data_IF_817609804781
#
_entry.id   IF_817609804781
#
_cell.length_a   1.000
_cell.length_b   1.000
_cell.length_c   1.000
_cell.angle_alpha   90.00
_cell.angle_beta   90.00
_cell.angle_gamma   90.00
#
_symmetry.space_group_name_H-M   'P 1'
#
loop_
_entity.id
_entity.type
_entity.pdbx_description
1 polymer ?
#
# COMPACT_ATOMS: atom_id res chain seq x y z
N UNK A 1 30.08 0.16 -14.68
CA UNK A 1 28.50 0.41 -13.95
C UNK A 1 28.94 0.51 -12.63
N UNK A 2 28.58 1.19 -11.56
CA UNK A 2 28.98 1.60 -10.08
C UNK A 2 27.80 0.77 -9.79
N UNK A 3 28.28 0.17 -8.82
CA UNK A 3 27.25 -1.28 -7.70
C UNK A 3 26.55 0.03 -6.68
N UNK A 4 25.08 0.15 -7.42
CA UNK A 4 24.87 0.90 -6.12
C UNK A 4 23.55 0.69 -5.61
N UNK A 5 23.69 -1.05 -5.13
CA UNK A 5 22.53 -1.82 -4.24
C UNK A 5 22.59 -1.42 -2.81
N UNK A 6 23.60 -0.82 -2.68
CA UNK A 6 23.93 -0.59 -1.25
C UNK A 6 22.39 1.20 -1.09
N UNK A 7 22.13 1.67 -2.17
CA UNK A 7 21.05 2.72 -2.06
C UNK A 7 19.62 1.82 -1.86
N UNK A 8 19.41 0.80 -2.13
CA UNK A 8 18.35 0.19 -2.05
C UNK A 8 17.99 -0.07 -0.19
N UNK A 9 19.05 -0.49 0.20
CA UNK A 9 18.90 -0.73 1.71
C UNK A 9 19.04 0.62 2.40
N UNK A 10 20.31 1.52 1.64
CA UNK A 10 20.57 2.55 3.00
C UNK A 10 19.30 3.83 2.76
N UNK A 11 18.43 3.90 1.80
CA UNK A 11 17.87 5.63 1.34
C UNK A 11 16.30 5.02 1.27
N UNK A 12 16.26 3.46 0.80
CA UNK A 12 14.93 3.29 1.41
C UNK A 12 14.19 1.96 2.08
N UNK A 13 15.23 1.66 2.97
CA UNK A 13 14.79 1.20 4.24
C UNK A 13 13.99 -0.08 3.78
N UNK A 14 14.39 -0.85 2.69
CA UNK A 14 14.37 -2.17 2.64
C UNK A 14 15.48 -2.96 2.78
N UNK A 15 15.26 -4.31 3.52
CA UNK A 15 15.66 -5.57 4.17
C UNK A 15 16.15 -6.28 2.69
N UNK A 16 17.83 -6.43 2.99
CA UNK A 16 18.10 -7.80 1.61
C UNK A 16 17.71 -8.79 2.81
N UNK A 17 16.91 -10.15 2.22
CA UNK A 17 16.52 -11.02 2.22
C UNK A 17 17.88 -12.25 2.77
N UNK A 18 18.94 -12.44 2.21
CA UNK A 18 19.94 -13.17 1.98
C UNK A 18 21.03 -12.27 3.19
N UNK A 19 21.41 -11.25 3.34
CA UNK A 19 21.94 -10.79 3.97
C UNK A 19 21.64 -10.91 5.81
N UNK A 20 19.88 -10.98 5.58
CA UNK A 20 19.58 -11.38 7.08
C UNK A 20 19.54 -12.47 7.15
N UNK A 21 18.90 -13.45 6.50
CA UNK A 21 19.26 -14.93 6.69
C UNK A 21 20.63 -15.29 6.60
N UNK A 22 21.96 -14.82 5.93
CA UNK A 22 23.10 -15.45 6.54
C UNK A 22 23.76 -14.92 8.03
N UNK A 23 22.60 -13.99 8.42
CA UNK A 23 22.80 -13.65 10.18
C UNK A 23 24.22 -12.51 10.36
N UNK A 24 23.82 -11.50 9.57
CA UNK A 24 25.26 -10.37 9.10
C UNK A 24 24.64 -8.97 8.74
N UNK A 25 25.34 -8.00 9.61
CA UNK A 25 25.53 -7.22 8.07
C UNK A 25 26.55 -7.23 6.70
N UNK A 26 26.09 -6.96 5.81
CA UNK A 26 26.86 -6.96 4.71
C UNK A 26 27.90 -7.63 4.58
N UNK A 27 29.02 -6.85 5.65
CA UNK A 27 30.02 -7.22 6.07
C UNK A 27 31.09 -6.17 4.77
N UNK A 28 31.56 -4.88 5.32
CA UNK A 28 32.78 -3.88 5.02
C UNK A 28 32.86 -4.29 3.25
N UNK A 29 32.50 -3.32 2.40
CA UNK A 29 32.73 -3.25 0.99
C UNK A 29 34.35 -3.84 0.79
N UNK A 30 34.18 -5.61 0.09
CA UNK A 30 35.30 -6.49 -0.35
C UNK A 30 35.34 -7.52 0.91
N UNK A 31 34.56 -8.02 1.48
CA UNK A 31 34.36 -9.16 1.45
C UNK A 31 33.81 -10.33 0.85
N UNK A 32 34.61 -11.01 0.01
CA UNK A 32 34.44 -11.97 -1.21
C UNK A 32 33.88 -13.46 -0.11
N UNK A 33 32.36 -12.98 0.15
CA UNK A 33 31.46 -14.56 0.35
C UNK A 33 31.78 -15.03 -1.60
N UNK A 34 32.30 -16.60 -1.42
CA UNK A 34 32.76 -17.64 -2.51
C UNK A 34 31.65 -17.31 -3.30
N UNK A 35 31.70 -17.49 -4.25
CA UNK A 35 30.82 -17.41 -5.65
C UNK A 35 30.18 -19.08 -5.75
N UNK A 36 28.84 -19.16 -5.85
CA UNK A 36 28.28 -20.63 -5.87
C UNK A 36 28.42 -20.66 -7.06
N UNK A 37 28.66 -22.64 -6.84
CA UNK A 37 28.97 -23.18 -7.64
C UNK A 37 28.16 -22.94 -9.38
N UNK A 38 28.83 -23.19 -10.14
CA UNK A 38 28.22 -22.67 -12.03
C UNK A 38 27.58 -23.60 -11.95
N UNK A 39 27.38 -25.29 -11.71
CA UNK A 39 26.76 -26.34 -11.98
C UNK A 39 26.25 -27.10 -10.64
N UNK A 40 24.90 -28.00 -10.86
CA UNK A 40 24.38 -28.35 -10.04
C UNK A 40 23.50 -27.53 -9.01
N UNK A 41 23.41 -28.04 -7.64
CA UNK A 41 22.51 -27.30 -6.24
C UNK A 41 23.11 -26.64 -5.31
N UNK A 42 23.48 -25.32 -5.19
CA UNK A 42 24.06 -25.09 -4.09
C UNK A 42 24.14 -25.95 -3.02
N UNK A 43 24.84 -26.16 -1.49
CA UNK A 43 24.54 -26.70 -0.12
C UNK A 43 23.97 -25.84 0.84
N UNK A 44 24.23 -24.63 0.71
CA UNK A 44 23.75 -24.01 1.50
C UNK A 44 23.53 -22.44 0.87
N UNK A 45 23.30 -21.81 1.76
CA UNK A 45 22.67 -20.12 1.05
C UNK A 45 24.64 -19.22 1.61
N UNK A 46 25.56 -19.64 1.66
CA UNK A 46 26.39 -18.89 1.96
C UNK A 46 27.67 -18.11 1.06
N UNK A 47 27.54 -18.63 -0.22
CA UNK A 47 27.59 -18.62 -1.61
C UNK A 47 26.53 -17.57 -1.70
N UNK A 48 27.09 -16.06 -2.47
CA UNK A 48 26.41 -15.31 -2.85
C UNK A 48 26.17 -15.30 -4.60
N UNK A 49 25.03 -15.58 -4.89
CA UNK A 49 24.56 -15.20 -6.38
C UNK A 49 24.05 -13.39 -6.31
N UNK A 50 24.07 -12.98 -7.84
CA UNK A 50 23.48 -11.74 -8.32
C UNK A 50 21.93 -11.75 -8.16
N UNK A 51 21.28 -12.69 -7.80
CA UNK A 51 19.76 -12.53 -7.68
C UNK A 51 19.52 -12.09 -6.04
N UNK A 52 18.40 -11.01 -6.04
CA UNK A 52 18.56 -10.45 -4.93
C UNK A 52 16.82 -10.17 -4.74
N UNK A 53 16.37 -10.88 -3.25
CA UNK A 53 15.03 -10.18 -2.80
C UNK A 53 15.14 -9.01 -1.70
N UNK A 54 14.76 -8.08 -1.96
CA UNK A 54 14.55 -6.64 -0.89
C UNK A 54 13.26 -6.81 -0.50
N UNK A 55 13.06 -6.74 0.45
CA UNK A 55 11.64 -6.18 1.23
C UNK A 55 11.63 -5.04 2.19
N UNK A 56 10.20 -4.77 2.93
CA UNK A 56 10.28 -4.28 3.87
C UNK A 56 8.61 -3.80 4.50
N UNK A 57 8.42 -3.81 5.32
CA UNK A 57 7.02 -3.94 5.76
C UNK A 57 6.58 -2.54 5.41
N UNK A 58 5.36 -2.24 6.68
CA UNK A 58 4.85 -0.85 5.62
C UNK A 58 4.01 -0.45 7.69
N UNK A 59 3.28 0.81 7.85
CA UNK A 59 2.66 0.92 9.34
C UNK A 59 1.48 -0.46 9.26
N UNK A 60 0.95 -0.81 8.30
CA UNK A 60 -0.13 -1.27 9.03
C UNK A 60 0.69 -3.00 8.53
N UNK A 61 1.25 -3.00 8.28
CA UNK A 61 1.87 -4.81 8.38
C UNK A 61 3.49 -4.80 8.26
N UNK A 62 3.67 -5.82 9.43
CA UNK A 62 5.08 -6.29 9.78
C UNK A 62 5.52 -7.33 8.78
N UNK A 63 5.85 -7.09 8.24
CA UNK A 63 6.85 -7.94 7.00
C UNK A 63 8.66 -8.32 7.88
N UNK A 64 8.60 -10.33 7.86
CA UNK A 64 9.70 -10.77 8.20
C UNK A 64 9.87 -12.12 7.10
N UNK A 65 11.32 -11.62 6.70
CA UNK A 65 11.76 -13.21 5.89
C UNK A 65 11.76 -14.10 6.92
N UNK A 66 11.37 -15.21 6.85
CA UNK A 66 11.34 -16.79 7.87
C UNK A 66 12.62 -17.38 7.03
N UNK A 67 12.71 -17.21 5.60
CA UNK A 67 13.81 -18.35 5.32
C UNK A 67 14.46 -17.86 4.25
N UNK A 68 15.38 -18.26 3.05
CA UNK A 68 15.73 -18.25 1.96
C UNK A 68 16.41 -18.91 1.68
N UNK A 69 16.70 -19.34 0.49
CA UNK A 69 16.80 -20.66 -0.71
C UNK A 69 17.14 -20.31 -1.62
N UNK A 70 18.45 -21.29 -2.25
CA UNK A 70 18.48 -21.44 -3.68
C UNK A 70 17.40 -22.79 -3.95
N UNK A 71 16.65 -22.52 -4.88
CA UNK A 71 15.59 -23.21 -4.95
C UNK A 71 16.22 -24.18 -6.55
N UNK A 72 17.26 -24.06 -6.69
CA UNK A 72 18.00 -24.75 -8.06
C UNK A 72 17.14 -25.88 -8.28
N UNK A 73 17.12 -26.63 -7.40
CA UNK A 73 16.98 -28.31 -7.72
C UNK A 73 15.10 -28.51 -8.78
N UNK A 74 14.42 -27.46 -8.23
CA UNK A 74 13.33 -27.28 -8.81
C UNK A 74 13.24 -26.87 -10.87
N UNK A 75 14.63 -26.57 -10.69
CA UNK A 75 14.64 -25.76 -11.93
C UNK A 75 15.63 -26.39 -12.71
N UNK A 76 16.10 -27.59 -12.53
CA UNK A 76 16.03 -28.68 -13.30
C UNK A 76 15.71 -29.68 -14.64
N UNK A 77 16.38 -29.66 -15.35
CA UNK A 77 15.79 -30.57 -16.92
C UNK A 77 15.25 -31.95 -16.25
N UNK A 78 14.52 -32.70 -16.52
CA UNK A 78 14.81 -34.40 -16.79
C UNK A 78 16.20 -34.98 -16.70
N UNK A 79 16.54 -34.39 -16.83
CA UNK A 79 18.56 -34.78 -17.02
C UNK A 79 19.28 -34.46 -15.67
N UNK A 80 18.75 -33.81 -14.85
CA UNK A 80 19.56 -32.93 -14.02
C UNK A 80 20.71 -31.59 -14.71
N UNK A 81 20.36 -31.21 -15.99
CA UNK A 81 20.78 -30.32 -16.12
C UNK A 81 20.44 -28.69 -15.28
N UNK A 82 20.85 -27.76 -15.18
CA UNK A 82 20.19 -26.52 -14.71
C UNK A 82 19.75 -25.60 -15.94
N UNK A 83 19.22 -25.29 -16.26
CA UNK A 83 17.88 -24.28 -16.98
C UNK A 83 18.59 -23.24 -17.18
N UNK A 84 19.52 -22.52 -16.57
CA UNK A 84 19.54 -21.40 -16.08
C UNK A 84 21.17 -21.40 -15.87
N UNK A 85 22.18 -20.42 -16.17
CA UNK A 85 23.23 -20.16 -15.17
C UNK A 85 22.81 -19.61 -14.35
N UNK A 86 21.77 -19.15 -13.16
CA UNK A 86 21.72 -18.65 -12.33
C UNK A 86 20.86 -19.75 -11.37
N UNK A 87 21.04 -19.33 -10.12
CA UNK A 87 20.49 -20.14 -8.57
C UNK A 87 19.16 -19.50 -8.38
N UNK A 88 17.60 -20.21 -8.99
CA UNK A 88 16.29 -19.28 -8.39
C UNK A 88 16.49 -19.07 -6.83
N UNK A 89 16.33 -18.01 -6.61
CA UNK A 89 16.64 -17.42 -5.16
C UNK A 89 14.61 -17.28 -4.64
N UNK A 90 14.46 -18.35 -3.39
CA UNK A 90 12.89 -18.59 -2.70
C UNK A 90 13.05 -17.71 -1.31
N UNK A 91 12.20 -16.21 -1.43
CA UNK A 91 11.80 -15.85 0.14
C UNK A 91 11.19 -16.61 0.69
N UNK A 92 10.91 -16.97 1.71
CA UNK A 92 9.67 -17.10 2.84
C UNK A 92 9.03 -15.93 3.70
N UNK A 93 8.14 -15.41 3.71
CA UNK A 93 7.64 -14.56 4.33
C UNK A 93 6.82 -14.80 5.37
N UNK A 94 6.42 -14.40 6.51
CA UNK A 94 5.28 -14.40 7.44
C UNK A 94 4.89 -12.82 7.40
N UNK A 95 3.90 -12.41 7.55
CA UNK A 95 3.29 -11.19 8.41
C UNK A 95 2.95 -11.27 9.34
N UNK A 96 2.47 -10.24 9.91
CA UNK A 96 1.50 -10.27 11.27
C UNK A 96 0.25 -8.03 10.79
N UNK A 97 -0.30 -8.07 10.92
CA UNK A 97 -0.87 -6.83 11.05
C UNK A 97 -0.52 -6.15 11.99
N UNK A 98 0.30 -4.76 12.27
CA UNK A 98 0.27 -3.63 12.94
C UNK A 98 -1.13 -3.46 13.43
N UNK A 99 -1.10 -2.79 15.17
CA UNK A 99 -1.99 -2.00 15.32
C UNK A 99 -2.14 -0.75 14.40
N UNK A 100 -3.43 -0.49 15.29
CA UNK A 100 -3.68 1.22 14.57
C UNK A 100 -4.20 1.16 13.43
N UNK A 101 -3.46 1.10 12.39
CA UNK A 101 -3.90 1.78 11.28
C UNK A 101 -5.08 0.25 10.37
N UNK A 102 -5.77 0.59 9.64
CA UNK A 102 -6.15 -0.52 8.62
C UNK A 102 -6.83 -0.01 6.87
N UNK A 103 -6.66 -1.03 6.66
CA UNK A 103 -6.75 -0.57 4.66
C UNK A 103 -8.02 -1.20 4.55
N UNK A 104 -9.07 -0.33 3.46
CA UNK A 104 -10.04 -1.18 2.78
C UNK A 104 -9.57 -2.31 1.82
N UNK A 105 -10.27 -2.68 0.74
CA UNK A 105 -9.55 -3.34 -0.41
C UNK A 105 -10.11 -1.86 -1.61
N UNK A 106 -9.44 -2.17 -2.70
CA UNK A 106 -9.35 -0.57 -3.78
C UNK A 106 -10.40 -0.81 -4.96
N UNK A 107 -11.50 -0.43 -4.79
CA UNK A 107 -12.41 0.05 -6.14
C UNK A 107 -12.02 0.79 -6.98
N UNK A 108 -12.56 0.66 -8.47
CA UNK A 108 -11.92 1.01 -9.52
C UNK A 108 -10.84 0.39 -10.59
N UNK A 109 -10.25 1.34 -11.38
CA UNK A 109 -9.60 0.64 -12.98
C UNK A 109 -7.85 0.77 -12.40
N UNK A 110 -6.71 0.46 -13.41
CA UNK A 110 -5.78 0.25 -13.34
C UNK A 110 -5.15 1.62 -13.64
N UNK A 111 -5.69 2.85 -14.28
CA UNK A 111 -5.22 3.78 -15.14
C UNK A 111 -4.79 4.83 -14.33
N UNK A 112 -4.58 6.26 -14.45
CA UNK A 112 -3.84 7.23 -13.33
C UNK A 112 -2.45 6.78 -12.94
N UNK A 113 -1.87 7.31 -12.23
CA UNK A 113 -0.67 7.66 -11.33
C UNK A 113 -1.11 7.00 -9.25
N UNK A 114 -0.06 6.05 -9.40
CA UNK A 114 -0.47 5.73 -7.78
C UNK A 114 -0.30 6.67 -6.71
N UNK A 115 -0.80 7.07 -5.94
CA UNK A 115 -0.47 7.64 -4.54
C UNK A 115 -0.66 6.78 -3.46
N UNK A 116 -0.09 6.87 -1.93
CA UNK A 116 -0.81 6.26 -1.07
C UNK A 116 -0.38 7.17 0.32
N UNK A 117 -1.10 7.26 1.11
CA UNK A 117 -0.97 8.42 1.99
C UNK A 117 -0.47 7.39 3.15
N UNK A 118 -0.20 6.54 3.27
CA UNK A 118 0.18 5.45 4.57
C UNK A 118 0.78 6.28 5.44
N UNK A 119 2.28 6.37 4.47
CA UNK A 119 3.45 6.87 5.25
C UNK A 119 4.01 8.51 5.94
N UNK A 120 2.91 8.86 5.60
CA UNK A 120 2.47 10.55 6.00
C UNK A 120 1.31 10.92 6.86
N UNK A 121 0.60 9.22 7.74
CA UNK A 121 -0.57 9.48 8.71
C UNK A 121 0.50 9.76 9.57
N UNK A 122 0.11 10.99 10.54
CA UNK A 122 0.96 10.89 11.72
C UNK A 122 0.15 9.94 12.84
N UNK A 123 1.04 9.27 13.94
CA UNK A 123 0.14 8.48 14.99
C UNK A 123 -0.74 8.67 16.13
N UNK A 124 -1.74 9.59 15.95
CA UNK A 124 -2.53 10.08 16.58
C UNK A 124 -3.77 10.89 15.30
N UNK A 125 -4.51 10.13 14.29
CA UNK A 125 -4.96 11.14 13.24
C UNK A 125 -6.24 11.01 13.29
N UNK A 126 -6.58 11.83 12.96
CA UNK A 126 -8.08 12.51 12.79
C UNK A 126 -8.40 13.81 12.15
N UNK A 127 -9.74 13.19 11.51
CA UNK A 127 -10.40 13.69 10.25
C UNK A 127 -10.83 15.06 10.77
N UNK A 128 -10.59 15.94 10.27
CA UNK A 128 -11.24 17.56 10.42
C UNK A 128 -12.20 18.07 9.17
N UNK A 129 -11.84 17.20 8.21
CA UNK A 129 -12.92 17.63 6.94
C UNK A 129 -12.34 16.46 6.03
N UNK A 130 -13.60 16.39 5.43
CA UNK A 130 -13.33 15.74 3.78
C UNK A 130 -13.98 16.81 2.43
N UNK A 131 -12.86 17.04 1.53
CA UNK A 131 -13.58 17.27 0.00
C UNK A 131 -13.73 16.31 -0.83
N UNK A 132 -14.70 15.82 -1.21
CA UNK A 132 -15.32 15.72 -2.53
C UNK A 132 -15.25 16.42 -3.56
N UNK A 133 -14.48 16.58 -4.99
CA UNK A 133 -14.80 17.13 -6.46
C UNK A 133 -15.01 16.58 -7.17
N UNK A 134 -16.36 16.81 -7.91
CA UNK A 134 -17.51 15.82 -9.03
C UNK A 134 -18.25 16.67 -9.83
N UNK A 135 -18.71 16.07 -11.01
CA UNK A 135 -19.52 16.21 -12.02
C UNK A 135 -20.58 15.17 -12.40
N UNK A 136 -19.96 14.77 -13.56
CA UNK A 136 -20.15 13.20 -14.16
C UNK A 136 -19.37 11.97 -13.43
N UNK A 137 -18.61 12.27 -12.87
CA UNK A 137 -16.85 11.54 -12.34
C UNK A 137 -16.79 12.44 -10.81
N UNK A 138 -15.76 11.46 -10.62
CA UNK A 138 -15.09 12.23 -8.64
C UNK A 138 -13.72 13.01 -9.78
N UNK A 139 -13.69 13.99 -9.40
CA UNK A 139 -12.68 14.74 -9.83
C UNK A 139 -11.27 14.60 -9.31
N UNK A 140 -11.68 14.61 -8.04
CA UNK A 140 -10.81 14.58 -6.74
C UNK A 140 -11.19 14.59 -5.13
N UNK A 141 -9.89 14.44 -4.15
CA UNK A 141 -10.31 14.11 -2.84
C UNK A 141 -9.76 14.90 -2.21
N UNK A 142 -9.95 15.00 -1.27
CA UNK A 142 -8.67 16.09 0.02
C UNK A 142 -9.25 15.88 1.43
N UNK A 143 -8.44 14.92 1.89
CA UNK A 143 -8.55 14.64 3.25
C UNK A 143 -7.97 15.51 4.45
N UNK A 144 -8.51 16.31 5.14
CA UNK A 144 -7.69 17.58 5.76
C UNK A 144 -7.91 16.46 7.21
N UNK A 145 -6.51 16.64 7.77
CA UNK A 145 -6.28 16.12 9.49
C UNK A 145 -6.06 17.30 10.61
N UNK A 146 -6.92 17.12 11.28
CA UNK A 146 -7.01 18.37 12.56
C UNK A 146 -5.36 18.55 13.21
N UNK A 147 -4.40 17.76 12.27
CA UNK A 147 -3.04 17.91 12.37
C UNK A 147 -2.61 19.45 11.47
N UNK A 148 -3.55 19.55 10.15
CA UNK A 148 -2.96 20.46 9.64
C UNK A 148 -3.03 19.69 8.11
N UNK A 149 -2.43 18.26 8.23
CA UNK A 149 -2.07 18.32 6.97
C UNK A 149 -2.99 17.71 5.98
N UNK A 150 -2.83 18.00 4.82
CA UNK A 150 -3.77 17.87 3.89
C UNK A 150 -3.28 16.44 2.51
N UNK A 151 -3.94 15.86 2.63
CA UNK A 151 -3.68 14.54 1.44
C UNK A 151 -4.81 15.24 0.21
N UNK A 152 -4.23 15.79 -0.87
CA UNK A 152 -5.02 16.19 -1.98
C UNK A 152 -4.34 14.93 -3.20
N UNK A 153 -5.89 14.60 -3.92
CA UNK A 153 -5.56 13.17 -5.32
C UNK A 153 -6.90 13.45 -5.85
N UNK A 154 -6.49 13.33 -7.38
CA UNK A 154 -7.04 13.82 -8.19
C UNK A 154 -7.12 15.32 -8.77
N UNK A 155 -7.57 15.54 -10.34
CA UNK A 155 -7.67 16.84 -11.00
C UNK A 155 -8.42 18.06 -9.99
N UNK A 156 -8.21 19.07 -10.75
CA UNK A 156 -8.86 20.83 -10.12
C UNK A 156 -10.61 20.50 -10.71
N UNK A 157 -11.12 19.70 -11.84
CA UNK A 157 -12.20 19.58 -12.51
C UNK A 157 -13.65 19.54 -10.95
N UNK A 158 -14.56 19.68 -11.18
CA UNK A 158 -15.50 18.90 -10.58
C UNK A 158 -16.09 20.42 -10.18
N UNK A 159 -17.50 20.30 -9.23
CA UNK A 159 -17.99 21.03 -8.02
C UNK A 159 -17.17 20.58 -6.42
N UNK A 160 -16.85 21.48 -6.10
CA UNK A 160 -16.48 21.29 -4.70
C UNK A 160 -17.35 20.80 -3.47
N UNK A 161 -17.69 19.95 -2.95
CA UNK A 161 -18.52 19.45 -1.74
C UNK A 161 -17.43 18.90 -0.52
N UNK A 162 -17.80 20.11 0.88
CA UNK A 162 -17.21 19.27 1.82
C UNK A 162 -17.88 19.55 3.12
N UNK A 163 -17.32 18.50 3.69
CA UNK A 163 -17.81 17.86 5.15
C UNK A 163 -16.68 17.61 6.26
N UNK A 164 -17.33 18.73 6.93
CA UNK A 164 -16.27 19.19 8.20
C UNK A 164 -17.10 18.36 9.66
N UNK A 165 -16.17 17.61 10.01
CA UNK A 165 -16.07 17.18 11.53
C UNK A 165 -16.36 17.56 12.63
N UNK A 166 -17.67 17.20 13.05
CA UNK A 166 -17.96 18.01 14.88
C UNK A 166 -17.30 17.06 15.62
N UNK A 167 -17.66 17.28 16.95
CA UNK A 167 -16.84 16.31 17.78
C UNK A 167 -17.51 15.16 18.12
N UNK A 168 -16.82 14.11 18.07
CA UNK A 168 -17.25 12.81 18.02
C UNK A 168 -17.65 12.16 17.12
N UNK A 169 -17.74 13.10 15.90
CA UNK A 169 -18.23 12.52 14.45
C UNK A 169 -16.90 11.68 13.44
N UNK A 170 -17.42 10.88 12.48
CA UNK A 170 -15.93 10.47 11.81
C UNK A 170 -16.41 9.54 10.58
N UNK A 171 -15.73 9.38 9.58
CA UNK A 171 -16.60 8.71 8.64
C UNK A 171 -16.25 7.41 8.74
N UNK A 172 -17.26 6.43 8.69
CA UNK A 172 -17.37 5.14 9.04
C UNK A 172 -17.81 4.44 7.43
N UNK A 173 -18.78 4.91 6.66
CA UNK A 173 -18.25 3.96 5.18
C UNK A 173 -18.34 5.16 4.08
N UNK A 174 -17.92 4.80 2.76
CA UNK A 174 -17.50 5.89 1.70
C UNK A 174 -18.42 4.34 0.74
N UNK A 175 -19.16 5.15 -0.14
CA UNK A 175 -20.01 4.61 -0.96
C UNK A 175 -19.12 4.78 -2.48
N UNK A 176 -18.35 3.98 -3.01
CA UNK A 176 -17.82 4.34 -4.81
C UNK A 176 -18.75 3.66 -5.91
N UNK A 177 -18.96 4.50 -6.94
CA UNK A 177 -19.40 3.47 -7.71
C UNK A 177 -18.58 4.11 -9.17
N UNK A 178 -18.60 2.99 -9.92
CA UNK A 178 -17.44 3.38 -10.94
C UNK A 178 -17.88 2.51 -12.84
N UNK A 179 -17.13 2.93 -13.59
CA UNK A 179 -17.83 3.01 -14.98
C UNK A 179 -16.40 3.68 -16.09
N UNK A 180 -16.77 3.06 -17.16
CA UNK A 180 -16.26 3.60 -18.38
C UNK A 180 -16.22 4.66 -18.76
N UNK A 181 -14.86 5.58 -18.78
CA UNK A 181 -15.47 6.70 -19.80
C UNK A 181 -13.72 6.67 -20.62
N UNK A 182 -13.99 6.97 -22.26
CA UNK A 182 -13.13 6.60 -23.13
C UNK A 182 -12.36 4.91 -23.12
N UNK A 183 -12.79 4.06 -22.51
CA UNK A 183 -12.54 2.63 -22.30
C UNK A 183 -11.72 3.30 -20.98
N UNK A 184 -11.54 4.15 -20.53
CA UNK A 184 -11.09 4.22 -19.10
C UNK A 184 -11.90 3.69 -17.73
N UNK A 185 -11.57 3.15 -17.11
CA UNK A 185 -12.73 2.70 -15.95
C UNK A 185 -12.06 3.67 -14.63
N UNK A 186 -12.83 4.81 -14.34
CA UNK A 186 -12.73 5.94 -13.23
C UNK A 186 -13.91 5.56 -11.97
N UNK A 187 -13.72 6.79 -11.53
CA UNK A 187 -14.82 6.49 -9.93
C UNK A 187 -15.69 7.42 -10.44
N UNK A 188 -16.60 7.21 -11.15
CA UNK A 188 -17.60 7.93 -10.94
C UNK A 188 -18.62 8.60 -9.88
N UNK A 189 -18.82 8.05 -9.07
CA UNK A 189 -19.57 8.52 -7.67
C UNK A 189 -18.31 7.78 -6.28
N UNK A 190 -18.79 9.15 -5.72
CA UNK A 190 -18.42 8.88 -3.86
C UNK A 190 -19.58 9.40 -3.05
N UNK A 191 -19.86 8.66 -1.70
CA UNK A 191 -20.12 9.10 -1.01
C UNK A 191 -20.10 9.13 0.45
N UNK A 192 -19.38 9.43 1.57
CA UNK A 192 -19.13 9.28 2.64
C UNK A 192 -19.99 9.31 3.28
N UNK A 193 -20.38 8.56 4.44
CA UNK A 193 -21.11 8.93 5.43
C UNK A 193 -20.69 8.78 7.03
N UNK A 194 -21.20 9.20 7.90
CA UNK A 194 -20.51 9.59 9.36
C UNK A 194 -21.15 8.53 10.22
N UNK A 195 -20.49 8.66 11.70
CA UNK A 195 -21.45 8.13 12.38
C UNK A 195 -22.11 8.50 13.13
N UNK A 196 -22.50 9.88 12.95
CA UNK A 196 -23.67 10.99 13.27
C UNK A 196 -24.53 10.89 12.21
N UNK A 197 -24.32 10.18 11.17
CA UNK A 197 -25.60 10.40 10.17
C UNK A 197 -25.09 11.50 9.35
N UNK A 198 -24.24 12.24 9.14
CA UNK A 198 -23.66 13.49 8.44
C UNK A 198 -23.05 12.70 6.74
N UNK A 199 -23.55 12.98 5.88
CA UNK A 199 -22.87 12.53 4.33
C UNK A 199 -22.69 13.82 3.36
N UNK A 200 -21.49 13.52 2.54
CA UNK A 200 -21.12 14.26 1.49
C UNK A 200 -20.94 13.17 0.24
N UNK A 201 -21.36 13.82 -1.10
CA UNK A 201 -21.01 12.97 -2.35
C UNK A 201 -21.15 14.25 -3.32
N UNK A 202 -20.19 13.30 -4.32
CA UNK A 202 -20.09 13.83 -5.76
C UNK A 202 -19.92 13.07 -6.86
N UNK A 203 -20.31 13.91 -7.76
CA UNK A 203 -20.10 12.14 -8.98
C UNK A 203 -21.86 12.15 -9.30
N UNK A 204 -22.01 10.86 -10.55
CA UNK A 204 -23.08 9.96 -10.54
C UNK A 204 -23.03 8.50 -10.39
N UNK A 205 -23.87 8.22 -9.57
CA UNK A 205 -24.03 6.71 -9.91
C UNK A 205 -23.90 5.99 -11.07
N UNK A 206 -23.11 4.73 -10.69
CA UNK A 206 -23.06 4.14 -12.29
C UNK A 206 -23.94 2.29 -11.52
N UNK A 207 -23.47 1.72 -12.25
CA UNK A 207 -24.14 0.27 -11.82
C UNK A 207 -23.27 -0.36 -10.93
N UNK A 208 -22.25 -0.50 -11.27
CA UNK A 208 -21.03 -1.06 -10.36
C UNK A 208 -20.63 -0.14 -9.42
N UNK A 209 -21.42 -0.30 -7.85
CA UNK A 209 -20.91 0.00 -6.96
C UNK A 209 -20.41 -0.83 -5.85
N UNK A 210 -20.00 -0.25 -4.69
CA UNK A 210 -19.28 -0.91 -3.50
C UNK A 210 -19.85 0.37 -2.49
N UNK A 211 -20.05 -0.13 -1.20
CA UNK A 211 -20.19 0.53 0.34
C UNK A 211 -18.74 -0.08 1.23
N UNK A 212 -17.40 0.68 0.99
CA UNK A 212 -16.37 0.42 1.81
C UNK A 212 -16.86 0.70 3.10
N UNK A 213 -16.76 -0.04 4.32
CA UNK A 213 -17.48 0.29 5.97
C UNK A 213 -15.63 -0.17 6.23
N UNK A 214 -15.53 1.32 7.51
CA UNK A 214 -14.54 1.07 8.51
C UNK A 214 -14.70 -0.22 9.35
N UNK A 215 -14.19 -1.02 9.63
CA UNK A 215 -13.50 -1.83 11.33
C UNK A 215 -14.60 -0.58 12.21
N UNK A 216 -15.06 -1.57 12.98
CA UNK A 216 -15.84 -1.41 14.68
C UNK A 216 -15.19 -0.45 15.07
N UNK A 217 -15.09 1.06 15.21
CA UNK A 217 -14.33 1.79 16.30
C UNK A 217 -13.13 2.79 15.54
N UNK A 218 -13.87 2.36 14.06
CA UNK A 218 -12.36 3.25 13.17
C UNK A 218 -13.26 4.34 12.32
N UNK A 219 -12.23 5.28 11.69
CA UNK A 219 -12.81 6.18 10.83
C UNK A 219 -12.00 6.49 9.97
N UNK A 220 -12.48 6.86 8.92
CA UNK A 220 -11.34 7.48 7.66
C UNK A 220 -10.40 8.50 8.12
N UNK A 221 -8.87 8.14 7.56
CA UNK A 221 -7.89 9.44 7.61
C UNK A 221 -7.24 9.14 6.86
N UNK A 222 -7.41 8.94 5.68
CA UNK A 222 -6.08 8.72 4.31
C UNK A 222 -6.51 8.33 3.39
N UNK A 223 -6.23 8.41 1.92
CA UNK A 223 -6.91 7.37 0.90
C UNK A 223 -5.41 6.80 0.29
N UNK A 224 -5.84 6.11 -0.33
CA UNK A 224 -4.46 5.11 -1.04
C UNK A 224 -5.30 4.49 -2.34
N UNK A 225 -4.60 4.72 -3.86
CA UNK A 225 -5.40 4.28 -5.06
C UNK A 225 -4.64 4.91 -6.19
N UNK A 226 -5.40 5.27 -7.59
CA UNK A 226 -4.70 5.71 -8.79
C UNK A 226 -5.57 7.05 -8.98
N UNK A 227 -5.02 8.37 -9.33
CA UNK A 227 -5.46 9.38 -9.60
C UNK A 227 -4.80 9.68 -11.13
N UNK A 228 -5.80 10.94 -11.88
CA UNK A 228 -4.82 12.07 -12.87
C UNK A 228 -5.44 13.45 -12.55
N UNK A 229 -6.41 13.51 -13.78
CA UNK A 229 -7.61 14.74 -14.21
C UNK A 229 -8.73 13.93 -13.08
N UNK A 230 -9.16 12.89 -12.97
CA UNK A 230 -9.84 12.32 -12.18
C UNK A 230 -9.42 11.22 -11.37
N UNK A 231 -10.40 10.64 -10.18
CA UNK A 231 -9.98 9.59 -9.68
C UNK A 231 -10.11 8.38 -10.38
N UNK A 232 -9.33 7.12 -10.49
CA UNK A 232 -9.48 5.93 -11.11
C UNK A 232 -9.54 5.02 -10.48
N UNK A 233 -9.37 5.27 -9.30
CA UNK A 233 -9.32 3.67 -8.01
C UNK A 233 -8.75 5.09 -6.76
N UNK A 234 -9.53 4.16 -5.57
CA UNK A 234 -9.58 4.43 -4.98
C UNK A 234 -10.22 3.42 -3.33
N UNK A 235 -9.09 3.33 -2.32
CA UNK A 235 -9.30 2.98 -1.25
C UNK A 235 -9.39 3.94 -0.04
N UNK A 236 -9.54 3.07 1.37
CA UNK A 236 -9.33 4.15 2.63
C UNK A 236 -8.58 3.22 3.65
N UNK A 237 -7.81 4.34 3.98
CA UNK A 237 -7.16 3.71 5.50
C UNK A 237 -7.80 4.78 6.53
N UNK A 238 -7.77 3.91 7.69
CA UNK A 238 -8.78 3.77 8.86
C UNK A 238 -8.22 3.99 9.98
N UNK A 239 -8.37 4.64 10.87
CA UNK A 239 -7.39 4.72 12.32
C UNK A 239 -8.55 4.54 13.19
N UNK A 240 -8.25 4.39 14.54
CA UNK A 240 -9.25 3.99 15.88
C UNK A 240 -9.42 4.91 16.07
N UNK A 241 -10.42 5.41 16.34
CA UNK A 241 -11.42 6.39 16.85
C UNK A 241 -11.84 6.52 18.35
N UNK A 242 -11.47 7.68 19.43
CA UNK A 242 -12.12 7.42 20.41
C UNK A 242 -13.50 7.02 20.82
N UNK A 243 -13.84 5.91 21.34
CA UNK A 243 -14.95 6.15 21.59
C UNK A 243 -15.65 6.58 23.18
N UNK A 244 -16.78 7.42 22.78
CA UNK A 244 -17.31 8.30 23.53
C UNK A 244 -17.84 7.20 24.65
N UNK A 245 -17.87 5.80 23.74
CA UNK A 245 -19.38 5.35 24.93
C UNK A 245 -18.24 4.10 25.23
N UNK A 246 -17.64 3.96 25.25
CA UNK A 246 -16.35 3.10 26.47
C UNK A 246 -16.26 3.75 27.71
N UNK A 247 -16.85 2.37 28.49
CA UNK A 247 -16.83 2.92 30.64
C UNK A 247 -15.53 2.86 30.44
N UNK A 248 -15.13 4.40 31.26
CA UNK A 248 -14.22 5.09 31.73
C UNK A 248 -13.81 4.30 32.55
#
# INVERSE_FOLDING_TARGET
SKNNIRLLTSQTGLTDAWVQAIGGDPLAAGTYMGECPEEGVPDNIKCEVGDKVFYRGSPVINLKSTGFFYDTSRFLSPKNYPLTNHHPVRVEFSYTLTDGLRQSRLCGGPHGIWFNDLSSIPASPKLEYLTLRGADRLDGITVGLSSGQNFDHGGSGGNSYSLRMIPGDYVTSVKLCWGKKDQHTRIFYAQANTILGHSVHAGTKTEDCMTLTAPGGYGMVGTYGRAGDEIDRLGFIYAQQEDRWAPQ
#
